data_IF_641231036648
#
_entry.id   IF_641231036648
#
_cell.length_a   1.000
_cell.length_b   1.000
_cell.length_c   1.000
_cell.angle_alpha   90.00
_cell.angle_beta   90.00
_cell.angle_gamma   90.00
#
_symmetry.space_group_name_H-M   'P 1'
#
loop_
_entity.id
_entity.type
_entity.pdbx_description
1 polymer ?
#
# COMPACT_ATOMS: atom_id res chain seq x y z
N UNK A 1 -32.99 -60.40 -41.81
CA UNK A 1 -33.50 -59.12 -42.40
C UNK A 1 -32.60 -57.84 -41.88
N UNK A 2 -32.60 -57.41 -43.30
CA UNK A 2 -31.00 -56.17 -43.09
C UNK A 2 -31.36 -55.14 -41.84
N UNK A 3 -29.98 -54.29 -41.67
CA UNK A 3 -29.83 -53.25 -41.32
C UNK A 3 -27.92 -52.68 -40.34
N UNK A 4 -27.40 -52.42 -41.67
CA UNK A 4 -26.75 -51.62 -42.08
C UNK A 4 -25.91 -50.38 -40.65
N UNK A 5 -24.29 -50.90 -40.84
CA UNK A 5 -23.33 -50.27 -39.96
C UNK A 5 -23.82 -48.79 -40.02
N UNK A 6 -23.76 -47.58 -39.17
CA UNK A 6 -22.53 -46.58 -39.26
C UNK A 6 -21.27 -46.31 -38.45
N UNK A 7 -19.91 -46.37 -39.10
CA UNK A 7 -18.71 -46.00 -38.43
C UNK A 7 -18.89 -44.75 -37.85
N UNK A 8 -18.06 -44.53 -37.12
CA UNK A 8 -17.34 -43.57 -36.23
C UNK A 8 -17.99 -42.80 -36.45
N UNK A 9 -18.45 -41.57 -35.60
CA UNK A 9 -18.31 -39.96 -35.31
C UNK A 9 -18.18 -40.27 -33.79
N UNK A 10 -16.91 -39.46 -33.94
CA UNK A 10 -16.07 -37.88 -32.99
C UNK A 10 -17.00 -38.17 -31.49
N UNK A 11 -16.26 -38.14 -30.78
CA UNK A 11 -16.51 -37.13 -29.73
C UNK A 11 -14.88 -37.68 -29.02
N UNK A 12 -13.47 -37.22 -29.36
CA UNK A 12 -12.67 -36.91 -28.47
C UNK A 12 -12.99 -36.22 -27.04
N UNK A 13 -13.24 -37.28 -26.22
CA UNK A 13 -13.66 -36.23 -25.00
C UNK A 13 -12.53 -35.59 -24.33
N UNK A 14 -11.91 -34.75 -25.30
CA UNK A 14 -11.10 -33.65 -24.38
C UNK A 14 -11.30 -33.20 -23.13
N UNK A 15 -10.36 -33.57 -22.12
CA UNK A 15 -10.80 -32.83 -20.47
C UNK A 15 -10.09 -31.95 -20.54
N UNK A 16 -11.14 -31.10 -20.89
CA UNK A 16 -10.86 -29.49 -20.52
C UNK A 16 -11.18 -29.24 -18.85
N UNK A 17 -9.69 -29.05 -18.80
CA UNK A 17 -9.76 -28.68 -17.51
C UNK A 17 -9.86 -27.41 -17.65
N UNK A 18 -11.26 -27.05 -17.45
CA UNK A 18 -11.33 -25.70 -16.79
C UNK A 18 -10.31 -25.22 -15.40
N UNK A 19 -9.26 -24.83 -15.74
CA UNK A 19 -8.95 -23.92 -15.11
C UNK A 19 -9.54 -22.81 -14.24
N UNK A 20 -10.63 -23.07 -13.11
CA UNK A 20 -11.39 -22.47 -12.78
C UNK A 20 -9.45 -21.97 -12.14
N UNK A 21 -9.49 -20.67 -12.00
CA UNK A 21 -9.14 -19.57 -11.62
C UNK A 21 -9.42 -19.50 -10.11
N UNK A 22 -9.01 -20.57 -9.06
CA UNK A 22 -9.16 -20.51 -7.52
C UNK A 22 -8.74 -18.76 -7.39
N UNK A 23 -9.59 -17.78 -6.95
CA UNK A 23 -9.27 -16.35 -6.87
C UNK A 23 -8.19 -16.77 -5.99
N UNK A 24 -7.54 -15.70 -6.51
CA UNK A 24 -5.68 -15.82 -5.54
C UNK A 24 -5.83 -15.63 -3.95
N UNK A 25 -5.26 -16.48 -3.44
CA UNK A 25 -5.51 -16.45 -1.63
C UNK A 25 -5.00 -14.83 -1.36
N UNK A 26 -5.72 -13.70 -1.14
CA UNK A 26 -5.56 -12.48 -1.28
C UNK A 26 -4.56 -12.22 -0.03
N UNK A 27 -3.67 -12.87 -0.31
CA UNK A 27 -2.38 -12.47 1.77
C UNK A 27 -2.61 -10.99 2.24
N UNK A 28 -2.72 -11.50 3.23
CA UNK A 28 -2.77 -9.74 4.38
C UNK A 28 -0.75 -9.24 4.03
N UNK A 29 -0.83 -8.05 3.23
CA UNK A 29 0.57 -7.61 2.72
C UNK A 29 0.43 -6.23 3.58
N UNK A 30 1.61 -6.56 4.36
CA UNK A 30 2.01 -5.08 5.60
C UNK A 30 2.47 -3.73 4.08
N UNK A 31 1.91 -2.64 4.74
CA UNK A 31 1.93 -1.86 3.52
C UNK A 31 3.54 -1.10 3.50
N UNK A 32 4.06 -1.25 4.90
CA UNK A 32 5.59 -0.81 5.46
C UNK A 32 5.60 0.40 6.21
N UNK A 33 6.54 1.14 5.79
CA UNK A 33 6.37 2.71 5.94
C UNK A 33 5.67 3.42 5.29
N UNK A 34 4.63 4.18 6.32
CA UNK A 34 3.59 4.69 5.04
C UNK A 34 3.77 5.80 4.35
N UNK A 35 4.88 6.58 4.64
CA UNK A 35 5.35 7.94 3.21
C UNK A 35 5.85 7.12 2.09
N UNK A 36 6.46 6.10 2.09
CA UNK A 36 7.12 5.12 1.19
C UNK A 36 5.89 4.76 0.54
N UNK A 37 4.90 4.04 0.72
CA UNK A 37 3.79 3.26 0.41
C UNK A 37 2.35 4.65 -0.14
N UNK A 38 2.71 5.36 0.17
CA UNK A 38 1.53 6.28 -0.31
C UNK A 38 2.25 7.74 -0.84
N UNK A 39 3.53 7.00 -1.58
CA UNK A 39 5.07 8.68 -2.39
C UNK A 39 4.26 9.23 -3.70
N UNK A 40 3.32 7.89 -4.25
CA UNK A 40 2.25 8.77 -5.34
C UNK A 40 0.88 9.60 -5.40
N UNK A 41 0.87 9.69 -3.85
CA UNK A 41 -0.17 9.99 -2.91
C UNK A 41 -0.96 9.21 -2.72
N UNK A 42 -2.15 10.03 -2.16
CA UNK A 42 -3.67 9.37 -0.87
C UNK A 42 -4.51 9.66 -1.96
N UNK A 43 -5.57 9.25 -2.37
CA UNK A 43 -7.03 9.31 -2.65
C UNK A 43 -7.83 9.00 -1.09
N UNK A 44 -8.46 9.87 -1.00
CA UNK A 44 -8.83 9.89 0.46
C UNK A 44 -11.07 9.93 -0.42
N UNK A 45 -11.23 8.64 -0.18
CA UNK A 45 -12.58 8.08 -0.87
C UNK A 45 -13.49 7.96 -0.02
N UNK A 46 -14.21 8.54 0.32
CA UNK A 46 -15.85 9.27 0.78
C UNK A 46 -16.98 8.49 0.06
N UNK A 47 -17.79 7.75 0.29
CA UNK A 47 -19.04 7.18 -0.36
C UNK A 47 -19.96 9.08 -0.60
N UNK A 48 -20.53 8.53 -1.72
CA UNK A 48 -21.72 9.62 -2.22
C UNK A 48 -22.73 9.77 -0.80
N UNK A 49 -22.84 9.22 -0.07
CA UNK A 49 -24.11 9.64 0.84
C UNK A 49 -22.88 9.59 1.91
N UNK A 50 -22.39 9.70 2.37
CA UNK A 50 -21.17 9.97 3.50
C UNK A 50 -21.74 11.74 4.35
N UNK A 51 -21.78 10.80 5.64
CA UNK A 51 -22.35 12.13 6.57
C UNK A 51 -21.19 12.67 7.07
N UNK A 52 -21.90 13.45 8.16
CA UNK A 52 -20.78 14.92 8.65
C UNK A 52 -19.82 14.28 9.14
N UNK A 53 -19.70 12.71 9.93
CA UNK A 53 -18.69 12.32 10.54
C UNK A 53 -17.66 11.35 9.58
N UNK A 54 -18.36 10.80 8.75
CA UNK A 54 -17.72 10.13 7.71
C UNK A 54 -16.55 11.50 6.97
N UNK A 55 -17.40 12.46 6.92
CA UNK A 55 -15.82 13.86 6.43
C UNK A 55 -15.37 14.34 6.90
N UNK A 56 -15.47 14.44 8.55
CA UNK A 56 -15.00 15.10 9.93
C UNK A 56 -13.88 13.87 10.00
N UNK A 57 -13.91 12.13 9.44
CA UNK A 57 -13.33 11.15 9.24
C UNK A 57 -11.80 11.56 8.38
N UNK A 58 -12.44 11.63 7.76
CA UNK A 58 -11.53 11.99 6.49
C UNK A 58 -10.66 13.03 6.63
N UNK A 59 -11.08 14.55 7.19
CA UNK A 59 -10.20 15.43 7.24
C UNK A 59 -9.30 15.15 8.73
N UNK A 60 -9.62 14.63 9.46
CA UNK A 60 -8.90 14.31 10.68
C UNK A 60 -8.07 13.03 10.14
N UNK A 61 -7.95 12.82 9.74
CA UNK A 61 -7.05 11.15 9.38
C UNK A 61 -5.87 11.76 8.30
N UNK A 62 -6.87 12.85 6.73
CA UNK A 62 -5.88 13.85 6.58
C UNK A 62 -4.30 14.66 7.03
N UNK A 63 -4.59 14.71 8.17
CA UNK A 63 -3.79 15.24 9.29
C UNK A 63 -2.18 14.60 8.94
N UNK A 64 -2.94 13.43 9.03
CA UNK A 64 -1.15 12.73 9.61
C UNK A 64 -0.50 12.32 8.62
N UNK A 65 -1.16 12.12 7.23
CA UNK A 65 -0.88 12.16 5.76
C UNK A 65 0.23 13.63 5.43
N UNK A 66 -0.88 14.50 6.03
CA UNK A 66 0.02 15.81 5.54
C UNK A 66 1.26 16.07 6.51
N UNK A 67 1.05 15.69 8.03
CA UNK A 67 2.35 16.23 9.00
C UNK A 67 3.50 14.77 8.10
N UNK A 68 3.08 13.90 7.75
CA UNK A 68 4.04 12.95 7.07
C UNK A 68 4.50 13.24 5.69
N UNK A 69 4.28 14.23 5.33
CA UNK A 69 4.60 15.05 3.57
C UNK A 69 3.95 14.18 2.40
N UNK A 70 2.89 13.43 2.54
CA UNK A 70 1.94 12.76 1.95
C UNK A 70 1.02 13.69 1.04
N UNK A 71 1.20 13.59 -0.04
CA UNK A 71 -0.15 14.42 -0.76
C UNK A 71 -1.43 14.11 -1.06
N UNK A 72 -2.61 14.40 -0.40
CA UNK A 72 -4.19 13.58 -0.83
C UNK A 72 -4.53 14.62 -1.12
N UNK A 73 -5.76 13.82 -2.47
CA UNK A 73 -6.72 14.19 -3.09
C UNK A 73 -8.10 13.63 -2.56
N UNK A 74 -9.21 14.34 -2.73
CA UNK A 74 -10.92 13.44 -2.23
C UNK A 74 -11.42 13.22 -3.54
N UNK A 75 -11.79 11.88 -3.45
CA UNK A 75 -12.60 11.18 -4.29
C UNK A 75 -14.23 11.02 -3.76
N UNK A 76 -14.82 10.39 -4.74
CA UNK A 76 -16.05 9.88 -3.94
C UNK A 76 -16.42 8.57 -4.71
N UNK A 77 -16.67 7.36 -4.01
CA UNK A 77 -16.84 6.03 -4.47
C UNK A 77 -17.16 5.62 -5.98
N UNK A 78 -17.49 6.59 -6.64
CA UNK A 78 -17.75 6.03 -8.04
C UNK A 78 -16.70 6.77 -9.50
N UNK A 79 -16.11 7.40 -8.22
CA UNK A 79 -14.65 8.40 -9.54
C UNK A 79 -13.61 7.94 -9.06
N UNK A 80 -13.27 6.71 -8.30
CA UNK A 80 -11.95 6.42 -7.98
C UNK A 80 -10.92 5.86 -8.86
N UNK A 81 -9.93 6.78 -9.04
CA UNK A 81 -8.91 6.78 -10.14
C UNK A 81 -8.20 5.16 -9.59
N UNK A 82 -8.09 4.55 -11.49
CA UNK A 82 -6.92 3.84 -11.48
C UNK A 82 -5.14 3.90 -10.32
N UNK A 83 -4.63 3.18 -10.12
CA UNK A 83 -3.20 3.01 -9.98
C UNK A 83 -3.06 4.21 -8.79
N UNK A 84 -3.37 4.51 -7.79
CA UNK A 84 -3.09 5.26 -6.48
C UNK A 84 -3.51 4.93 -5.19
N UNK A 85 -2.84 4.81 -4.40
CA UNK A 85 -3.27 4.24 -3.08
C UNK A 85 -4.66 5.07 -2.35
N UNK A 86 -5.17 4.31 -1.68
CA UNK A 86 -6.58 4.91 -1.15
C UNK A 86 -6.80 4.90 0.15
N UNK A 87 -7.36 5.64 0.77
CA UNK A 87 -7.98 5.82 2.31
C UNK A 87 -9.40 6.33 2.44
N UNK A 88 -10.00 4.79 2.40
CA UNK A 88 -11.06 4.64 1.97
C UNK A 88 -12.04 4.30 3.79
N UNK A 89 -13.19 5.58 3.44
CA UNK A 89 -13.86 6.01 4.52
C UNK A 89 -14.88 5.56 4.55
N UNK A 90 -15.88 5.08 5.84
CA UNK A 90 -16.82 5.12 5.65
C UNK A 90 -17.52 3.69 5.59
N UNK A 91 -18.73 3.08 6.19
CA UNK A 91 -19.20 1.30 6.19
C UNK A 91 -19.56 1.11 5.08
N UNK A 92 -19.88 -0.49 4.33
CA UNK A 92 -20.22 -0.61 3.25
C UNK A 92 -21.74 -0.26 2.69
N UNK A 93 -22.63 0.30 3.85
CA UNK A 93 -24.02 0.29 3.36
C UNK A 93 -23.85 2.11 2.49
N UNK A 94 -23.02 2.97 3.02
CA UNK A 94 -22.96 4.30 2.00
C UNK A 94 -21.82 4.21 1.08
N UNK A 95 -20.85 3.56 1.41
CA UNK A 95 -19.19 3.40 0.35
C UNK A 95 -19.14 2.33 -0.25
N UNK A 96 -19.37 2.32 -1.68
CA UNK A 96 -19.45 1.01 -2.24
C UNK A 96 -18.16 0.65 -2.82
N UNK A 97 -17.11 1.26 -2.30
CA UNK A 97 -16.14 0.92 -2.69
C UNK A 97 -15.60 0.18 -1.37
N UNK A 98 -15.54 0.55 -0.02
CA UNK A 98 -15.69 0.44 1.17
C UNK A 98 -16.42 -1.53 0.89
N UNK A 99 -17.16 -1.68 0.40
CA UNK A 99 -18.05 -2.68 -0.29
C UNK A 99 -17.64 -3.59 -0.85
N UNK A 100 -17.03 -3.04 -2.02
CA UNK A 100 -15.73 -4.25 -2.82
C UNK A 100 -14.76 -4.57 -2.57
N UNK A 101 -14.31 -3.52 -1.64
CA UNK A 101 -12.45 -3.96 -0.56
C UNK A 101 -13.03 -4.73 0.44
N UNK A 102 -14.11 -5.11 1.05
CA UNK A 102 -14.63 -6.14 2.26
C UNK A 102 -14.95 -7.50 1.68
N UNK A 103 -15.27 -7.58 0.55
CA UNK A 103 -15.61 -8.82 0.08
C UNK A 103 -14.09 -8.93 -0.80
N UNK A 104 -13.53 -8.43 -0.81
CA UNK A 104 -12.07 -8.79 -1.12
C UNK A 104 -11.16 -9.25 -0.47
N UNK A 105 -11.24 -8.36 0.56
CA UNK A 105 -10.47 -8.84 1.84
C UNK A 105 -11.21 -10.14 3.00
N UNK A 106 -12.30 -10.17 2.85
CA UNK A 106 -12.93 -11.14 3.36
C UNK A 106 -13.28 -10.53 4.66
N UNK A 107 -13.32 -8.88 4.54
CA UNK A 107 -13.70 -8.18 6.09
C UNK A 107 -15.41 -8.61 6.18
N UNK A 108 -15.86 -9.09 6.95
CA UNK A 108 -17.83 -9.13 6.97
C UNK A 108 -18.33 -8.65 8.31
N UNK A 109 -19.27 -7.68 8.63
CA UNK A 109 -19.89 -7.40 9.73
C UNK A 109 -21.31 -8.13 9.94
N UNK A 110 -21.74 -8.95 10.19
CA UNK A 110 -23.08 -9.54 10.10
C UNK A 110 -23.82 -8.78 12.10
N UNK A 111 -25.34 -8.51 11.83
CA UNK A 111 -25.23 -8.34 12.96
C UNK A 111 -26.38 -9.26 13.46
N UNK A 112 -26.63 -9.91 15.00
CA UNK A 112 -27.79 -10.80 15.35
C UNK A 112 -28.21 -9.97 15.93
N UNK A 113 -29.66 -10.58 16.45
CA UNK A 113 -30.57 -10.17 17.57
C UNK A 113 -29.69 -9.94 18.89
N UNK A 114 -29.05 -10.58 19.48
CA UNK A 114 -28.14 -10.26 20.69
C UNK A 114 -26.22 -9.78 20.69
N UNK A 115 -26.18 -9.56 19.12
CA UNK A 115 -24.39 -10.05 19.21
C UNK A 115 -24.27 -9.13 17.56
N UNK A 116 -22.92 -8.81 17.32
CA UNK A 116 -22.28 -8.55 16.45
C UNK A 116 -20.93 -9.12 16.07
N UNK A 117 -20.91 -10.09 14.86
CA UNK A 117 -20.16 -10.34 14.13
C UNK A 117 -19.37 -9.80 13.32
N UNK A 118 -17.74 -9.82 13.64
CA UNK A 118 -16.28 -9.07 12.74
C UNK A 118 -16.07 -10.38 12.68
N UNK A 119 -16.07 -10.50 11.08
CA UNK A 119 -14.78 -11.63 10.49
C UNK A 119 -14.08 -10.78 9.67
N UNK A 120 -12.84 -10.56 10.01
CA UNK A 120 -11.81 -10.15 9.16
C UNK A 120 -10.86 -11.60 9.37
N UNK A 121 -10.91 -12.12 7.83
CA UNK A 121 -9.71 -13.47 7.66
C UNK A 121 -10.16 -14.39 8.25
N UNK A 122 -9.29 -15.41 9.39
CA UNK A 122 -9.64 -16.32 9.94
C UNK A 122 -9.85 -15.81 11.16
N UNK A 123 -10.26 -14.67 11.59
CA UNK A 123 -10.93 -13.55 13.26
C UNK A 123 -11.92 -13.60 12.63
N UNK A 124 -12.81 -14.32 13.54
CA UNK A 124 -14.38 -13.53 14.04
C UNK A 124 -14.22 -13.50 15.31
N UNK A 125 -14.92 -12.11 15.48
CA UNK A 125 -14.70 -11.41 16.68
C UNK A 125 -16.71 -11.69 16.91
N UNK A 126 -16.93 -12.28 18.25
CA UNK A 126 -18.21 -11.64 18.82
C UNK A 126 -18.36 -11.01 19.70
N UNK A 127 -19.59 -9.99 19.97
CA UNK A 127 -19.38 -8.74 20.53
C UNK A 127 -20.82 -9.12 20.82
N UNK A 128 -21.18 -8.40 22.02
CA UNK A 128 -22.32 -8.37 22.97
C UNK A 128 -22.93 -7.15 21.76
N UNK A 129 -24.55 -6.59 21.77
CA UNK A 129 -24.97 -5.83 20.35
C UNK A 129 -24.19 -4.69 21.51
N UNK A 130 -23.77 -3.57 20.56
CA UNK A 130 -23.71 -2.31 20.94
C UNK A 130 -25.27 -1.74 21.52
N UNK A 131 -24.28 -0.80 22.90
CA UNK A 131 -25.55 -0.03 23.15
C UNK A 131 -25.36 1.56 23.25
N UNK A 132 -26.31 2.16 23.27
CA UNK A 132 -25.98 3.53 23.56
C UNK A 132 -24.94 3.55 23.95
N UNK A 133 -24.37 5.02 23.50
CA UNK A 133 -23.41 5.39 23.49
C UNK A 133 -21.24 4.67 23.33
N UNK A 134 -22.21 3.23 22.91
CA UNK A 134 -20.77 2.82 22.60
C UNK A 134 -20.78 2.20 20.67
N UNK A 135 -19.54 2.00 19.99
CA UNK A 135 -19.80 1.79 18.45
C UNK A 135 -18.38 0.78 18.48
N UNK A 136 -18.18 0.45 17.29
CA UNK A 136 -17.13 -0.32 17.57
C UNK A 136 -16.56 0.14 15.91
N UNK A 137 -15.03 0.61 15.67
CA UNK A 137 -14.48 1.30 14.49
C UNK A 137 -13.36 -0.12 14.18
N UNK A 138 -12.83 -0.09 12.84
CA UNK A 138 -12.24 -0.96 11.77
C UNK A 138 -11.04 -0.31 10.94
N UNK A 139 -9.85 -0.56 11.62
CA UNK A 139 -9.15 0.03 10.54
C UNK A 139 -8.40 -0.95 9.87
N UNK A 140 -8.18 -1.34 8.46
CA UNK A 140 -8.09 -2.32 7.69
C UNK A 140 -6.58 -1.33 6.81
N UNK A 141 -5.50 -2.50 6.76
CA UNK A 141 -4.27 -2.04 5.69
C UNK A 141 -3.63 -3.43 4.76
N UNK A 142 -4.40 -3.29 3.66
CA UNK A 142 -3.98 -4.05 2.37
C UNK A 142 -3.78 -3.83 1.24
N UNK A 143 -2.93 -4.36 0.34
CA UNK A 143 -2.73 -4.19 -1.31
C UNK A 143 -4.21 -4.97 -1.97
N UNK A 144 -4.65 -3.79 -2.75
CA UNK A 144 -5.46 -4.77 -4.02
C UNK A 144 -5.59 -4.18 -5.13
N UNK A 145 -4.97 -4.72 -6.54
CA UNK A 145 -4.58 -4.33 -7.50
C UNK A 145 -3.75 -3.80 -8.08
N UNK A 146 -2.77 -3.67 -6.84
CA UNK A 146 -0.95 -3.27 -6.70
C UNK A 146 -1.48 -1.30 -5.92
N UNK A 147 -2.27 -1.18 -5.94
CA UNK A 147 -2.45 -0.23 -5.04
C UNK A 147 -2.73 -0.31 -3.41
N UNK A 148 -1.99 0.40 -2.73
CA UNK A 148 -1.94 0.35 -1.22
C UNK A 148 -3.46 0.89 -0.54
N UNK A 149 -3.86 0.42 0.65
CA UNK A 149 -5.29 1.23 0.84
C UNK A 149 -5.28 0.37 2.45
N UNK A 150 -5.86 1.81 2.85
CA UNK A 150 -6.58 2.10 4.32
C UNK A 150 -7.63 2.00 4.04
N UNK A 151 -8.36 1.39 4.88
CA UNK A 151 -9.78 1.50 5.48
C UNK A 151 -10.54 1.77 6.60
N UNK A 152 -11.39 3.24 6.94
CA UNK A 152 -11.70 3.05 7.54
C UNK A 152 -13.48 3.16 8.20
N UNK A 153 -13.82 2.38 8.66
CA UNK A 153 -14.90 2.12 8.68
C UNK A 153 -15.59 1.36 10.37
N UNK A 154 -16.51 1.79 11.09
CA UNK A 154 -17.25 1.32 12.20
C UNK A 154 -18.77 0.74 11.69
N UNK A 155 -19.13 -0.02 12.74
CA UNK A 155 -20.49 -0.22 12.71
C UNK A 155 -21.77 0.88 12.40
N UNK A 156 -21.37 1.94 13.51
CA UNK A 156 -22.13 3.45 13.19
C UNK A 156 -20.58 4.39 12.73
N UNK A 157 -21.44 5.96 12.42
CA UNK A 157 -20.68 7.06 12.19
C UNK A 157 -19.43 7.01 13.54
N UNK A 158 -20.30 7.04 14.34
CA UNK A 158 -18.96 7.08 15.71
C UNK A 158 -17.91 6.59 15.69
N UNK A 159 -17.92 5.05 15.45
CA UNK A 159 -17.07 4.46 15.26
C UNK A 159 -16.03 4.27 14.25
N UNK A 160 -17.05 4.47 12.87
CA UNK A 160 -15.64 5.31 11.83
C UNK A 160 -14.93 6.62 12.08
N UNK A 161 -15.60 7.40 12.97
CA UNK A 161 -15.02 8.41 13.87
C UNK A 161 -13.73 8.55 14.66
N UNK A 162 -14.18 7.68 15.72
CA UNK A 162 -13.06 6.86 16.27
C UNK A 162 -11.67 6.21 15.21
N UNK A 163 -11.80 5.32 14.19
CA UNK A 163 -10.88 4.84 14.04
C UNK A 163 -10.37 6.35 13.07
N UNK A 164 -10.85 7.35 12.73
CA UNK A 164 -9.90 7.94 12.08
C UNK A 164 -9.23 9.41 13.29
N UNK A 165 -9.74 9.12 14.47
CA UNK A 165 -9.06 10.23 15.89
C UNK A 165 -7.67 8.95 16.09
N UNK A 166 -8.16 8.05 15.97
CA UNK A 166 -6.98 6.82 16.23
C UNK A 166 -5.82 7.13 15.32
N UNK A 167 -5.99 7.83 14.26
CA UNK A 167 -5.17 7.67 12.66
C UNK A 167 -4.38 8.90 13.11
N UNK A 168 -5.18 10.04 13.40
CA UNK A 168 -4.88 11.74 13.40
C UNK A 168 -3.36 11.73 13.75
N UNK A 169 -2.77 10.93 14.55
CA UNK A 169 -1.49 10.70 15.07
C UNK A 169 -0.90 9.95 14.01
N UNK A 170 0.55 10.85 13.85
CA UNK A 170 1.52 9.90 12.56
C UNK A 170 2.16 8.45 13.29
N UNK A 171 2.04 8.89 14.62
CA UNK A 171 3.29 7.71 15.03
C UNK A 171 1.82 6.36 15.03
N UNK A 172 0.57 6.55 14.97
CA UNK A 172 -0.41 5.26 15.02
C UNK A 172 -0.34 5.33 13.74
N UNK A 173 -0.50 6.31 12.89
CA UNK A 173 -0.82 5.58 11.62
C UNK A 173 0.80 4.64 10.91
N UNK A 174 2.14 5.35 11.15
CA UNK A 174 3.07 4.31 11.05
C UNK A 174 3.14 3.25 11.63
N UNK A 175 2.67 3.37 13.28
CA UNK A 175 2.55 1.75 13.85
C UNK A 175 1.41 0.54 13.23
N UNK A 176 0.58 1.12 12.92
CA UNK A 176 -0.57 0.09 12.30
C UNK A 176 -0.80 -0.16 11.29
N UNK A 177 0.08 0.92 10.35
CA UNK A 177 0.69 0.38 8.64
C UNK A 177 1.20 -0.72 9.10
N UNK A 178 1.94 -1.31 10.09
CA UNK A 178 2.35 -2.63 10.04
C UNK A 178 1.36 -3.72 10.37
N UNK A 179 0.56 -3.47 10.45
CA UNK A 179 -0.37 -4.91 11.12
C UNK A 179 -1.98 -4.75 9.73
N UNK A 180 -2.82 -5.29 9.55
CA UNK A 180 -3.65 -5.77 8.87
C UNK A 180 -4.70 -5.61 9.21
N UNK A 181 -5.03 -5.39 10.61
CA UNK A 181 -6.56 -5.00 11.04
C UNK A 181 -6.37 -4.77 12.60
N UNK A 182 -7.11 -3.67 12.66
CA UNK A 182 -7.11 -2.77 14.11
C UNK A 182 -8.63 -2.95 14.61
N UNK A 183 -8.95 -3.62 15.12
CA UNK A 183 -10.26 -3.72 15.72
C UNK A 183 -10.13 -2.50 16.96
N UNK A 184 -11.07 -1.76 17.22
CA UNK A 184 -11.34 -0.59 18.06
C UNK A 184 -12.77 -0.54 18.76
N UNK A 185 -12.94 -0.24 20.37
CA UNK A 185 -13.81 0.23 20.21
C UNK A 185 -14.09 1.52 21.37
N UNK A 186 -15.12 2.34 20.81
CA UNK A 186 -15.51 3.70 21.48
C UNK A 186 -16.63 3.00 22.70
N UNK A 187 -16.67 3.41 23.77
CA UNK A 187 -17.43 3.77 24.50
C UNK A 187 -17.22 5.30 25.46
N UNK A 188 -18.30 5.49 25.42
CA UNK A 188 -18.56 7.25 25.99
C UNK A 188 -18.60 6.58 27.84
N UNK A 189 -18.00 7.15 28.16
CA UNK A 189 -17.73 7.37 29.41
C UNK A 189 -18.10 8.34 30.43
N UNK A 190 -18.50 9.59 29.82
CA UNK A 190 -19.14 11.13 30.39
C UNK A 190 -20.30 11.58 30.19
N UNK A 191 -21.21 10.46 29.40
CA UNK A 191 -22.20 10.77 28.79
C UNK A 191 -22.23 11.66 28.06
N UNK A 192 -21.91 12.17 27.11
CA UNK A 192 -21.86 13.88 26.56
C UNK A 192 -22.36 13.12 24.99
N UNK A 193 -22.26 11.78 24.51
CA UNK A 193 -22.39 10.92 23.34
C UNK A 193 -21.11 11.37 22.46
N UNK A 194 -20.19 12.38 22.49
CA UNK A 194 -19.33 12.49 21.76
C UNK A 194 -18.15 11.35 21.63
N UNK A 195 -17.73 11.00 20.33
CA UNK A 195 -16.15 10.53 20.25
C UNK A 195 -14.70 10.88 20.72
N UNK A 196 -14.26 10.39 21.85
CA UNK A 196 -13.12 11.28 22.46
C UNK A 196 -11.99 10.50 22.11
N UNK A 197 -11.09 10.92 22.26
CA UNK A 197 -9.66 9.83 21.37
C UNK A 197 -9.52 8.61 23.23
N UNK A 198 -9.63 9.06 24.69
CA UNK A 198 -9.37 8.76 25.69
C UNK A 198 -10.38 7.55 25.92
N UNK A 199 -11.67 7.49 25.35
CA UNK A 199 -12.71 6.69 25.30
C UNK A 199 -12.56 5.77 24.07
N UNK A 200 -11.35 5.74 23.59
CA UNK A 200 -11.16 4.81 22.05
C UNK A 200 -10.27 3.32 22.86
N UNK A 201 -10.23 1.84 22.71
CA UNK A 201 -9.36 1.06 23.08
C UNK A 201 -9.28 0.26 22.08
N UNK A 202 -8.27 0.00 22.02
CA UNK A 202 -7.64 -1.32 20.83
C UNK A 202 -8.18 -2.47 21.59
N UNK A 203 -9.06 -2.94 20.89
CA UNK A 203 -10.07 -4.87 21.71
C UNK A 203 -8.83 -5.81 20.75
N UNK A 204 -8.70 -4.92 19.18
CA UNK A 204 -7.65 -6.66 18.78
C UNK A 204 -7.06 -5.37 17.56
N UNK A 205 -5.71 -6.55 17.19
CA UNK A 205 -5.21 -6.26 16.13
C UNK A 205 -4.47 -7.52 15.59
N UNK A 206 -4.91 -7.86 14.52
CA UNK A 206 -4.19 -8.84 13.39
C UNK A 206 -3.05 -8.22 13.03
N UNK A 207 -1.51 -8.47 13.11
CA UNK A 207 -0.60 -8.35 12.84
C UNK A 207 -1.40 -9.09 11.05
N UNK A 208 -0.33 -8.50 9.98
CA UNK A 208 -0.60 -8.39 8.69
C UNK A 208 0.04 -9.80 8.25
N UNK A 209 -0.47 -11.02 8.13
CA UNK A 209 0.12 -12.11 8.25
C UNK A 209 1.36 -12.21 7.33
N UNK A 210 2.60 -11.97 7.68
CA UNK A 210 4.07 -12.20 6.79
C UNK A 210 3.44 -14.19 6.51
N UNK A 211 3.44 -14.03 4.94
CA UNK A 211 3.96 -14.62 4.33
C UNK A 211 5.38 -15.35 3.95
N UNK A 212 5.63 -15.80 5.60
CA UNK A 212 6.77 -16.90 5.36
C UNK A 212 6.51 -17.50 4.23
N UNK A 213 6.63 -17.06 2.46
CA UNK A 213 6.82 -18.43 1.52
C UNK A 213 7.88 -19.46 2.33
N UNK A 214 7.86 -20.37 2.03
CA UNK A 214 9.33 -20.82 2.06
C UNK A 214 10.18 -20.75 1.63
N UNK A 215 10.21 -19.59 0.96
CA UNK A 215 11.75 -19.30 0.55
C UNK A 215 12.33 -19.76 1.80
N UNK A 216 13.25 -21.19 1.62
CA UNK A 216 14.31 -20.94 1.92
C UNK A 216 15.17 -19.68 2.27
N UNK A 217 14.84 -19.07 3.50
CA UNK A 217 15.50 -17.97 4.02
C UNK A 217 16.63 -18.18 4.07
N UNK A 218 17.57 -18.59 3.17
CA UNK A 218 19.12 -18.31 2.82
C UNK A 218 18.89 -16.87 2.63
N UNK A 219 19.62 -15.98 3.46
CA UNK A 219 19.67 -14.78 3.34
C UNK A 219 20.19 -14.01 2.87
N UNK A 220 19.71 -14.32 1.40
CA UNK A 220 20.64 -14.20 -0.02
C UNK A 220 20.30 -12.62 -0.08
N UNK A 221 21.54 -11.63 0.79
CA UNK A 221 21.20 -10.13 0.13
C UNK A 221 21.81 -10.37 -1.61
N UNK A 222 21.39 -9.11 -1.91
CA UNK A 222 22.22 -8.92 -3.42
C UNK A 222 23.12 -7.57 -3.16
N UNK A 223 24.46 -8.35 -3.91
CA UNK A 223 25.41 -7.09 -3.60
C UNK A 223 25.45 -6.34 -4.73
N UNK A 224 25.32 -4.83 -5.01
CA UNK A 224 25.84 -4.19 -5.72
C UNK A 224 26.72 -3.42 -5.85
N UNK A 225 27.16 -2.27 -7.46
CA UNK A 225 28.25 -1.89 -7.38
C UNK A 225 27.84 -0.53 -8.07
N UNK A 226 27.70 0.51 -6.72
CA UNK A 226 27.76 1.74 -7.41
C UNK A 226 28.44 3.18 -7.58
N UNK A 227 28.51 3.33 -8.95
CA UNK A 227 29.59 4.51 -8.92
C UNK A 227 28.82 5.56 -9.81
N UNK A 228 29.87 6.91 -9.12
CA UNK A 228 29.37 8.52 -10.00
C UNK A 228 30.49 9.20 -10.08
N UNK A 229 30.44 9.33 -11.99
CA UNK A 229 31.18 10.61 -12.38
C UNK A 229 30.63 11.69 -12.44
N UNK A 230 31.90 12.34 -11.60
CA UNK A 230 31.22 13.98 -11.41
C UNK A 230 31.73 15.44 -12.80
N UNK A 231 32.63 14.46 -13.71
CA UNK A 231 33.41 14.95 -14.68
C UNK A 231 34.69 15.47 -14.09
N UNK A 232 35.41 16.03 -15.44
CA UNK A 232 36.67 16.14 -15.22
C UNK A 232 37.15 15.14 -14.36
N UNK A 233 37.70 14.05 -14.69
CA UNK A 233 38.13 12.61 -13.97
C UNK A 233 37.80 12.32 -12.50
N UNK A 234 36.86 12.81 -11.92
CA UNK A 234 36.54 13.06 -10.68
C UNK A 234 35.27 11.53 -10.53
N UNK A 235 35.65 10.66 -10.04
CA UNK A 235 34.75 9.76 -9.41
C UNK A 235 35.01 9.05 -8.12
N UNK A 236 33.54 8.78 -8.18
CA UNK A 236 33.25 8.09 -6.20
C UNK A 236 32.50 6.85 -6.38
N UNK A 237 32.81 5.49 -5.80
CA UNK A 237 32.26 4.30 -5.90
C UNK A 237 31.53 3.82 -4.45
N UNK A 238 30.89 3.37 -4.50
CA UNK A 238 30.49 2.40 -3.31
C UNK A 238 29.77 0.80 -3.98
N UNK A 239 30.97 0.02 -3.14
CA UNK A 239 30.99 -1.08 -3.65
C UNK A 239 30.32 -2.04 -2.45
N UNK A 240 30.31 -3.25 -3.35
CA UNK A 240 29.33 -4.49 -2.15
C UNK A 240 28.29 -3.82 -1.65
N UNK A 241 27.19 -2.89 -2.16
CA UNK A 241 26.45 -2.63 -1.55
C UNK A 241 25.13 -3.49 -0.67
N UNK A 242 25.26 -3.98 0.55
CA UNK A 242 24.33 -5.52 0.75
C UNK A 242 23.04 -4.50 0.55
N UNK A 243 22.04 -5.10 -0.05
CA UNK A 243 20.60 -5.11 0.23
C UNK A 243 19.80 -6.47 0.07
N UNK A 244 18.73 -6.15 0.27
CA UNK A 244 17.48 -7.47 0.57
C UNK A 244 17.53 -7.85 -1.01
N UNK A 245 17.53 -9.12 -1.36
CA UNK A 245 16.57 -9.36 -2.80
C UNK A 245 15.27 -8.67 -2.77
N UNK A 246 14.90 -8.35 -4.15
CA UNK A 246 13.12 -7.17 -4.52
C UNK A 246 14.21 -5.99 -4.12
N UNK A 247 15.10 -5.71 -3.33
CA UNK A 247 15.66 -4.31 -3.40
C UNK A 247 15.42 -3.16 -4.81
N UNK A 248 15.14 -1.95 -4.66
CA UNK A 248 15.32 -1.05 -5.80
C UNK A 248 16.57 -0.46 -6.05
N UNK A 249 16.90 0.15 -6.84
CA UNK A 249 18.72 0.86 -6.80
C UNK A 249 18.03 2.30 -6.34
N UNK A 250 16.82 2.83 -5.72
CA UNK A 250 16.57 3.53 -4.65
C UNK A 250 17.10 3.45 -3.21
N UNK A 251 16.85 1.93 -3.49
CA UNK A 251 17.21 1.49 -1.47
C UNK A 251 18.56 0.95 -1.92
N UNK A 252 19.31 0.39 -2.86
CA UNK A 252 20.58 0.24 -2.69
C UNK A 252 21.22 1.54 -2.68
N UNK A 253 20.86 2.70 -2.90
CA UNK A 253 21.57 4.46 -3.15
C UNK A 253 20.98 4.70 -1.65
N UNK A 254 20.10 4.34 -1.29
CA UNK A 254 20.04 4.65 0.77
C UNK A 254 21.23 3.74 1.67
N UNK A 255 21.14 2.52 1.52
CA UNK A 255 21.83 1.86 1.93
C UNK A 255 23.17 1.80 1.36
N UNK A 256 23.77 2.65 0.50
CA UNK A 256 25.17 3.16 -0.14
C UNK A 256 25.77 3.50 1.52
N UNK A 257 24.68 4.70 1.54
CA UNK A 257 25.26 6.04 2.63
C UNK A 257 25.43 7.04 1.78
N UNK A 258 25.25 7.11 0.66
CA UNK A 258 25.62 7.85 -0.37
C UNK A 258 24.83 9.44 -0.15
N UNK A 259 25.04 10.33 -0.47
CA UNK A 259 24.02 11.68 -0.43
C UNK A 259 23.70 11.89 -1.67
N UNK A 260 22.00 12.15 -1.52
CA UNK A 260 21.81 12.53 -2.84
C UNK A 260 20.49 13.08 -2.88
N UNK A 261 20.01 14.19 -3.90
CA UNK A 261 18.99 14.79 -3.87
C UNK A 261 17.59 14.27 -4.86
N UNK A 262 16.69 14.12 -5.15
CA UNK A 262 15.90 13.50 -5.71
C UNK A 262 14.40 14.58 -5.67
N UNK A 263 13.81 14.48 -7.18
CA UNK A 263 12.42 14.95 -7.25
C UNK A 263 11.74 13.23 -7.35
N UNK A 264 10.29 13.11 -7.55
CA UNK A 264 9.29 12.39 -8.06
C UNK A 264 9.05 12.78 -9.32
N UNK A 265 8.56 11.73 -10.68
CA UNK A 265 8.47 12.25 -11.34
C UNK A 265 7.23 11.17 -12.24
N UNK A 266 6.66 11.70 -13.47
CA UNK A 266 6.17 10.05 -13.66
C UNK A 266 6.53 8.92 -13.97
N UNK A 267 7.62 9.36 -14.32
CA UNK A 267 8.85 7.81 -14.32
C UNK A 267 9.21 7.48 -13.21
N UNK A 268 8.87 7.94 -12.37
CA UNK A 268 9.39 7.66 -10.98
C UNK A 268 10.29 8.48 -10.40
N UNK A 269 11.87 8.05 -9.17
CA UNK A 269 12.49 8.72 -8.50
C UNK A 269 13.38 9.26 -9.62
N UNK A 270 14.02 10.71 -9.69
CA UNK A 270 14.40 11.19 -10.62
C UNK A 270 15.56 12.18 -9.77
N UNK A 271 16.67 11.89 -9.80
CA UNK A 271 18.21 12.04 -9.14
C UNK A 271 18.61 13.76 -9.07
N UNK A 272 18.02 14.24 -8.14
CA UNK A 272 18.59 15.65 -8.88
C UNK A 272 20.33 15.88 -8.64
N UNK A 273 20.89 16.24 -7.88
CA UNK A 273 22.07 15.74 -6.66
C UNK A 273 22.68 14.53 -6.05
N UNK A 274 23.91 14.46 -6.37
CA UNK A 274 24.76 13.55 -5.72
C UNK A 274 26.03 14.13 -5.05
N UNK A 275 26.21 14.07 -3.80
CA UNK A 275 27.51 14.44 -2.89
C UNK A 275 27.51 15.84 -2.75
N UNK A 276 26.26 16.40 -3.35
CA UNK A 276 25.89 18.37 -3.34
C UNK A 276 25.94 18.62 -4.73
N UNK A 277 26.61 18.20 -5.23
CA UNK A 277 26.79 18.39 -6.93
C UNK A 277 25.19 18.40 -7.54
N UNK A 278 24.27 19.38 -7.82
CA UNK A 278 23.16 19.73 -8.09
C UNK A 278 23.14 19.35 -9.67
N UNK A 279 21.81 19.41 -10.42
CA UNK A 279 21.78 19.60 -11.87
C UNK A 279 22.12 21.17 -11.99
N UNK A 280 22.49 21.65 -13.19
CA UNK A 280 22.75 22.65 -13.60
C UNK A 280 22.16 23.10 -14.99
N UNK A 281 20.73 23.85 -14.87
CA UNK A 281 20.37 24.08 -15.91
C UNK A 281 20.71 25.24 -16.93
N UNK A 282 21.78 25.90 -16.49
CA UNK A 282 22.38 26.80 -17.54
C UNK A 282 23.66 26.03 -18.56
N UNK A 283 23.64 25.49 -17.88
CA UNK A 283 24.93 24.22 -18.83
C UNK A 283 23.91 23.06 -19.55
N UNK A 284 23.31 22.97 -19.55
CA UNK A 284 22.10 21.60 -19.78
C UNK A 284 22.76 19.95 -18.60
N UNK A 285 23.50 20.26 -17.40
CA UNK A 285 23.99 19.33 -17.27
C UNK A 285 23.28 18.41 -16.07
N UNK A 286 22.74 17.26 -16.04
CA UNK A 286 22.03 16.58 -15.16
C UNK A 286 22.67 15.24 -14.57
N UNK A 287 22.22 14.77 -13.70
CA UNK A 287 22.71 13.27 -13.67
C UNK A 287 21.97 11.81 -14.44
N UNK A 288 22.19 11.75 -14.84
CA UNK A 288 21.83 10.49 -15.71
C UNK A 288 22.58 9.17 -15.55
N UNK A 289 22.13 7.90 -15.27
CA UNK A 289 22.31 6.75 -15.22
C UNK A 289 22.34 5.35 -15.99
N UNK A 290 23.63 4.31 -15.47
CA UNK A 290 23.46 3.33 -16.61
C UNK A 290 22.70 1.95 -15.72
N UNK A 291 22.69 1.20 -15.75
CA UNK A 291 23.04 -0.59 -15.40
C UNK A 291 23.35 -1.08 -16.21
N UNK A 292 24.77 -1.78 -16.08
CA UNK A 292 25.64 -2.59 -16.72
C UNK A 292 26.09 -2.47 -17.71
N UNK A 293 26.01 -1.03 -17.65
CA UNK A 293 26.79 -0.55 -19.54
C UNK A 293 25.09 0.41 -20.48
N UNK A 294 23.92 -0.07 -19.79
CA UNK A 294 22.99 -0.01 -20.99
C UNK A 294 22.57 1.25 -19.89
N UNK A 295 22.10 2.59 -20.89
CA UNK A 295 21.40 3.47 -20.43
C UNK A 295 19.89 3.43 -19.69
N UNK A 296 19.44 3.60 -19.23
CA UNK A 296 18.27 3.90 -18.01
C UNK A 296 17.19 4.98 -18.29
N UNK A 297 16.00 4.96 -18.57
CA UNK A 297 14.66 6.05 -18.96
C UNK A 297 13.84 6.00 -17.68
N UNK A 298 14.06 4.82 -17.04
CA UNK A 298 13.13 4.85 -15.90
C UNK A 298 13.64 5.69 -14.76
N UNK A 299 13.07 5.75 -13.93
CA UNK A 299 13.34 6.14 -12.29
C UNK A 299 13.65 5.02 -11.54
N UNK A 300 14.72 5.13 -10.73
CA UNK A 300 15.55 4.42 -9.93
C UNK A 300 14.52 3.39 -8.54
N UNK A 301 13.58 4.05 -8.43
CA UNK A 301 12.24 3.18 -7.91
C UNK A 301 11.97 2.25 -8.60
N UNK A 302 11.78 2.29 -9.61
CA UNK A 302 10.96 1.49 -10.70
C UNK A 302 11.81 -0.10 -11.14
N UNK A 303 12.88 -0.07 -10.91
CA UNK A 303 14.00 -1.28 -10.93
C UNK A 303 14.51 -2.07 -9.57
N UNK A 304 14.30 -3.07 -9.85
CA UNK A 304 14.96 -4.35 -8.72
C UNK A 304 16.47 -4.26 -9.25
N UNK A 305 17.01 -4.47 -8.09
CA UNK A 305 18.80 -4.64 -7.91
C UNK A 305 18.78 -6.43 -7.85
N UNK A 306 19.86 -6.46 -8.83
CA UNK A 306 20.49 -8.10 -8.79
C UNK A 306 21.89 -8.25 -8.46
N UNK A 307 22.37 -9.74 -8.30
CA UNK A 307 23.60 -9.85 -7.47
C UNK A 307 24.46 -9.39 -8.88
N UNK A 308 25.63 -8.46 -8.10
CA UNK A 308 26.74 -7.83 -9.07
C UNK A 308 26.56 -6.54 -9.85
N UNK A 309 25.08 -6.10 -9.55
CA UNK A 309 24.53 -5.39 -10.69
C UNK A 309 25.45 -4.08 -10.78
N UNK A 310 25.68 -3.63 -11.68
CA UNK A 310 26.22 -2.08 -11.60
C UNK A 310 25.60 -1.31 -11.74
N UNK A 311 25.38 0.29 -11.41
CA UNK A 311 24.82 1.50 -11.32
C UNK A 311 25.75 2.48 -11.71
N UNK A 312 25.80 3.19 -12.49
CA UNK A 312 27.31 4.22 -12.39
C UNK A 312 26.26 5.40 -12.87
N UNK A 313 26.46 6.67 -12.41
CA UNK A 313 25.93 7.67 -12.33
C UNK A 313 26.88 8.37 -13.42
N UNK A 314 26.51 9.08 -14.37
CA UNK A 314 27.12 10.73 -14.76
C UNK A 314 26.59 11.30 -14.74
N UNK A 315 27.60 12.79 -14.30
CA UNK A 315 26.87 13.83 -14.58
C UNK A 315 26.93 14.72 -15.94
N UNK A 316 26.57 14.83 -16.73
CA UNK A 316 26.29 15.16 -18.49
C UNK A 316 25.62 16.05 -18.86
N UNK A 317 25.95 16.45 -19.81
CA UNK A 317 24.80 17.73 -20.91
C UNK A 317 24.50 17.08 -21.84
N UNK A 318 24.82 15.67 -22.36
CA UNK A 318 24.96 14.65 -23.61
C UNK A 318 23.35 14.09 -23.35
N UNK A 319 22.28 14.28 -24.23
CA UNK A 319 21.39 13.35 -23.91
C UNK A 319 21.25 12.02 -24.80
N UNK A 320 21.51 10.49 -23.80
CA UNK A 320 21.86 9.81 -24.74
C UNK A 320 20.67 9.00 -24.82
N UNK A 321 20.25 8.59 -26.20
CA UNK A 321 18.79 7.73 -26.79
C UNK A 321 19.49 6.20 -26.89
#
# INVERSE_FOLDING_TARGET
MKRIKFSNFFIVFLLMILLVQLPSVIFAENIGNVPSAFSNGAVFVTGKNANSLDLLTRDTTSKSFKEMGILNTNSLDFEVPSNKSLVVIGGPAINSKTKELNNAFGVRYEETQDRILITAKDITLSKSKISEGEDIGIIYFGKHNGSNVLMLWGASREGTFAAGLILEDQTNLQKYANSQFILLKWKDNNGDLFVQKDEISITSESPATVIKIPTTKDTKNVKVNISADFGGKYTKEWKDVKVPIDSTIFDAMKSSGMKFDYNIQSLGVFVTSIEGLSENRSTGRYWQYWINGDYSQLGISNIKVSDGMRIEWKYTDSFQN
#
